data_IF_836081312306
#
_entry.id   IF_836081312306
#
_cell.length_a   1.000
_cell.length_b   1.000
_cell.length_c   1.000
_cell.angle_alpha   90.00
_cell.angle_beta   90.00
_cell.angle_gamma   90.00
#
_symmetry.space_group_name_H-M   'P 1'
#
loop_
_entity.id
_entity.type
_entity.pdbx_description
1 polymer ?
#
# COMPACT_ATOMS: atom_id res chain seq x y z
N UNK A 1 -16.38 -4.51 16.25
CA UNK A 1 -16.25 -3.51 15.92
C UNK A 1 -17.08 -3.46 14.80
N UNK A 2 -17.43 -2.33 14.42
CA UNK A 2 -18.49 -2.03 13.38
C UNK A 2 -17.94 -2.54 11.90
N UNK A 3 -18.89 -2.82 10.96
CA UNK A 3 -18.51 -3.41 9.58
C UNK A 3 -17.63 -2.24 8.68
N UNK A 4 -18.47 -0.66 9.55
CA UNK A 4 -18.28 0.49 8.38
C UNK A 4 -16.83 1.08 9.28
N UNK A 5 -16.32 0.81 10.54
CA UNK A 5 -15.23 1.03 10.72
C UNK A 5 -14.04 0.31 10.24
N UNK A 6 -14.40 -0.80 9.71
CA UNK A 6 -13.50 -2.21 9.37
C UNK A 6 -13.08 -1.86 7.51
N UNK A 7 -14.05 -1.23 6.99
CA UNK A 7 -13.61 -0.37 5.90
C UNK A 7 -13.47 0.62 5.43
N UNK A 8 -13.26 1.58 6.85
CA UNK A 8 -12.62 3.23 6.43
C UNK A 8 -11.33 2.74 7.17
N UNK A 9 -10.66 1.93 7.61
CA UNK A 9 -9.70 1.70 8.59
C UNK A 9 -8.75 1.22 7.13
N UNK A 10 -9.50 -0.03 6.48
CA UNK A 10 -9.13 -0.70 4.76
C UNK A 10 -8.38 0.52 4.37
N UNK A 11 -9.17 1.64 3.84
CA UNK A 11 -9.04 2.05 3.00
C UNK A 11 -8.35 3.59 3.28
N UNK A 12 -8.53 3.56 4.45
CA UNK A 12 -7.39 4.50 4.72
C UNK A 12 -5.68 4.21 4.55
N UNK A 13 -5.75 2.70 5.19
CA UNK A 13 -4.32 1.75 5.44
C UNK A 13 -4.16 1.56 3.81
N UNK A 14 -5.14 1.68 2.23
CA UNK A 14 -4.51 1.57 1.53
C UNK A 14 -4.27 3.06 0.37
N UNK A 15 -4.75 3.69 1.35
CA UNK A 15 -4.31 5.53 1.22
C UNK A 15 -3.39 5.71 1.32
N UNK A 16 -2.36 5.24 1.89
CA UNK A 16 -1.44 5.40 3.19
C UNK A 16 0.26 4.64 2.44
N UNK A 17 -0.85 3.49 1.98
CA UNK A 17 0.19 2.20 0.55
C UNK A 17 0.57 3.56 -0.49
N UNK A 18 -0.69 3.91 -1.33
CA UNK A 18 -0.78 3.94 -2.32
C UNK A 18 0.59 5.10 -2.08
N UNK A 19 0.03 6.39 -1.73
CA UNK A 19 1.39 7.29 -1.43
C UNK A 19 2.70 6.65 -0.83
N UNK A 20 3.08 6.25 -0.24
CA UNK A 20 4.50 5.03 -0.20
C UNK A 20 4.82 4.24 -1.43
N UNK A 21 3.95 3.98 -2.49
CA UNK A 21 4.42 3.75 -3.44
C UNK A 21 4.36 5.14 -4.66
N UNK A 22 3.89 5.75 -4.66
CA UNK A 22 4.40 7.34 -5.52
C UNK A 22 5.19 7.78 -4.92
N UNK A 23 5.23 8.07 -3.92
CA UNK A 23 6.47 8.62 -3.04
C UNK A 23 7.89 7.42 -3.45
N UNK A 24 7.95 6.27 -3.22
CA UNK A 24 8.70 5.09 -3.80
C UNK A 24 9.45 5.38 -4.62
N UNK A 25 8.25 5.66 -5.88
CA UNK A 25 8.43 5.83 -7.67
C UNK A 25 8.97 7.38 -7.42
N UNK A 26 8.52 8.20 -7.07
CA UNK A 26 9.36 9.45 -7.53
C UNK A 26 10.54 9.63 -7.28
N UNK A 27 10.93 9.21 -5.95
CA UNK A 27 12.58 9.05 -4.86
C UNK A 27 13.17 7.81 -6.05
N UNK A 28 12.94 6.90 -6.46
CA UNK A 28 13.60 6.47 -7.07
C UNK A 28 13.98 7.19 -8.74
N UNK A 29 12.90 7.36 -9.57
CA UNK A 29 12.73 8.25 -10.80
C UNK A 29 14.13 9.77 -10.50
N UNK A 30 13.68 10.45 -9.50
CA UNK A 30 14.50 11.20 -9.29
C UNK A 30 16.39 11.39 -9.88
N UNK A 31 16.56 11.74 -10.46
CA UNK A 31 18.01 11.89 -11.37
C UNK A 31 18.90 11.96 -10.16
N UNK A 32 19.45 11.02 -9.71
CA UNK A 32 20.81 10.51 -8.51
C UNK A 32 21.62 11.60 -8.60
N UNK A 33 21.61 12.88 -8.68
CA UNK A 33 22.53 13.82 -8.54
C UNK A 33 24.10 13.97 -7.52
N UNK A 34 23.18 13.25 -6.71
CA UNK A 34 24.46 12.90 -5.69
C UNK A 34 25.15 11.21 -5.04
N UNK A 35 26.16 11.72 -4.90
CA UNK A 35 26.78 10.20 -4.68
C UNK A 35 27.07 10.43 -2.85
N UNK A 36 25.56 9.69 -2.70
CA UNK A 36 25.79 9.88 -1.04
C UNK A 36 25.17 8.83 -0.52
N UNK A 37 26.06 7.83 0.34
CA UNK A 37 26.89 7.01 1.19
C UNK A 37 25.74 5.72 1.72
N UNK A 38 24.56 6.43 1.82
CA UNK A 38 23.36 5.64 2.33
C UNK A 38 22.28 6.15 1.68
N UNK A 39 21.87 5.33 0.67
CA UNK A 39 20.91 5.92 0.11
C UNK A 39 19.56 4.57 0.67
N UNK A 40 17.75 5.33 0.90
CA UNK A 40 17.61 4.35 0.91
C UNK A 40 16.32 3.81 0.28
N UNK A 41 16.68 2.31 0.80
CA UNK A 41 15.98 1.01 -1.03
C UNK A 41 14.62 1.45 -0.95
N UNK A 42 14.38 2.56 -1.98
CA UNK A 42 13.09 3.27 -2.07
C UNK A 42 12.14 2.05 -2.94
N UNK A 43 13.12 1.12 -3.62
CA UNK A 43 12.72 0.14 -4.49
C UNK A 43 12.14 -0.92 -3.88
N UNK A 44 12.88 -1.11 -2.58
CA UNK A 44 12.37 -2.10 -1.30
C UNK A 44 10.76 -1.67 -0.83
N UNK A 45 10.79 -0.32 -0.28
CA UNK A 45 10.09 0.52 -0.02
C UNK A 45 8.89 0.21 -0.78
N UNK A 46 9.09 0.39 -2.24
CA UNK A 46 8.02 0.75 -2.78
C UNK A 46 7.43 -0.99 -3.20
N UNK A 47 7.95 -1.83 -2.78
CA UNK A 47 7.87 -3.15 -3.32
C UNK A 47 7.14 -3.64 -2.04
N UNK A 48 7.58 -3.69 -0.69
CA UNK A 48 6.87 -4.14 0.29
C UNK A 48 5.00 -3.32 0.09
N UNK A 49 5.09 -1.55 -0.12
CA UNK A 49 4.00 -1.52 0.41
C UNK A 49 3.03 -1.61 -0.69
N UNK A 50 3.47 -2.30 -2.13
CA UNK A 50 2.35 -2.96 -3.06
C UNK A 50 2.32 -4.37 -2.63
N UNK A 51 3.09 -4.97 -2.06
CA UNK A 51 2.52 -5.80 -1.64
C UNK A 51 1.34 -6.03 -0.36
N UNK A 52 1.66 -5.09 0.89
CA UNK A 52 0.66 -4.64 1.99
C UNK A 52 -0.68 -4.47 1.09
N UNK A 53 -0.52 -3.37 0.31
CA UNK A 53 -1.95 -3.02 -0.64
C UNK A 53 -2.45 -3.59 -1.15
N UNK A 54 -2.28 -4.98 -1.83
CA UNK A 54 -2.74 -6.14 -2.28
C UNK A 54 -3.04 -6.51 -1.19
N UNK A 55 -2.66 -7.06 -0.45
CA UNK A 55 -3.49 -7.77 0.80
C UNK A 55 -4.42 -6.96 1.48
N UNK A 56 -4.48 -5.69 1.56
CA UNK A 56 -5.66 -4.63 2.11
C UNK A 56 -6.82 -4.77 1.08
N UNK A 57 -6.37 -4.78 -0.20
CA UNK A 57 -7.46 -5.28 -1.11
C UNK A 57 -7.91 -6.44 -1.65
N UNK A 58 -7.07 -7.43 -1.31
CA UNK A 58 -7.49 -8.69 -1.07
C UNK A 58 -9.05 -8.82 0.58
N UNK A 59 -8.24 -7.90 1.35
CA UNK A 59 -8.94 -7.89 2.80
C UNK A 59 -10.32 -7.10 2.75
N UNK A 60 -10.30 -6.19 1.78
CA UNK A 60 -11.55 -5.45 1.55
C UNK A 60 -12.49 -6.62 0.45
N UNK A 61 -11.97 -7.11 -0.76
CA UNK A 61 -13.22 -7.90 -0.90
C UNK A 61 -13.35 -9.37 -0.34
N UNK A 62 -12.81 -9.44 0.71
CA UNK A 62 -13.33 -10.69 1.65
C UNK A 62 -14.27 -9.89 2.27
N UNK A 63 -14.08 -8.98 2.78
CA UNK A 63 -15.03 -8.36 3.60
C UNK A 63 -16.34 -8.16 2.67
N UNK A 64 -16.26 -7.81 1.47
CA UNK A 64 -17.25 -7.45 0.56
C UNK A 64 -17.94 -8.42 0.28
N UNK A 65 -17.12 -9.96 0.49
CA UNK A 65 -18.13 -11.45 0.43
C UNK A 65 -18.12 -12.03 -0.62
N UNK A 66 -17.13 -11.61 -1.71
CA UNK A 66 -16.95 -12.07 -2.73
C UNK A 66 -15.89 -13.79 -2.47
N UNK A 67 -15.16 -13.85 -1.45
CA UNK A 67 -15.23 -15.14 -0.63
C UNK A 67 -15.51 -15.79 -0.07
N UNK A 68 -16.60 -14.92 0.71
CA UNK A 68 -17.65 -16.14 1.61
C UNK A 68 -18.56 -16.01 2.10
N UNK A 69 -19.63 -15.60 0.36
CA UNK A 69 -20.40 -16.73 0.34
C UNK A 69 -22.14 -15.89 1.29
N UNK A 70 -21.91 -14.77 0.82
CA UNK A 70 -23.01 -14.21 1.77
C UNK A 70 -24.73 -14.26 0.57
N UNK A 71 -25.35 -15.30 1.11
CA UNK A 71 -25.99 -15.39 -0.15
C UNK A 71 -25.38 -16.27 -1.30
#
# INVERSE_FOLDING_TARGET
MSHSEDLILSFVALAICGGLVALGFRQNFKEKTEFRSVRPPWMIIALAAISVGFMIVVHIANLFGLETGRR
#
